data_IF_281636702672
#
_entry.id   IF_281636702672
#
_cell.length_a   1.000
_cell.length_b   1.000
_cell.length_c   1.000
_cell.angle_alpha   90.00
_cell.angle_beta   90.00
_cell.angle_gamma   90.00
#
_symmetry.space_group_name_H-M   'P 1'
#
loop_
_entity.id
_entity.type
_entity.pdbx_description
1 polymer ?
#
# COMPACT_ATOMS: atom_id res chain seq x y z
N UNK A 1 13.78 -12.33 -3.16
CA UNK A 1 12.59 -11.63 -3.39
C UNK A 1 11.73 -11.44 -2.17
N UNK A 2 11.34 -10.36 -2.15
CA UNK A 2 10.50 -10.06 -0.88
C UNK A 2 9.14 -9.01 -1.84
N UNK A 3 8.15 -9.33 -1.24
CA UNK A 3 6.72 -8.09 -1.42
C UNK A 3 6.70 -7.21 -0.29
N UNK A 4 6.62 -5.94 -1.01
CA UNK A 4 6.12 -4.66 0.14
C UNK A 4 5.12 -3.94 -0.08
N UNK A 5 4.19 -3.94 0.93
CA UNK A 5 3.31 -3.16 1.07
C UNK A 5 2.85 -2.20 1.84
N UNK A 6 3.13 -0.55 1.52
CA UNK A 6 2.60 0.46 2.43
C UNK A 6 1.41 0.87 2.86
N UNK A 7 1.00 1.42 4.09
CA UNK A 7 -0.31 1.48 4.50
C UNK A 7 0.01 3.01 4.54
N UNK A 8 -0.88 3.63 3.75
CA UNK A 8 -0.56 5.57 4.64
C UNK A 8 -1.96 6.05 4.86
N UNK A 9 -1.52 6.50 6.07
CA UNK A 9 -2.72 6.48 6.89
C UNK A 9 -2.62 8.22 7.24
N UNK A 10 -3.49 9.46 7.09
CA UNK A 10 -4.28 10.58 7.12
C UNK A 10 -4.36 10.57 8.97
N UNK A 11 -4.61 12.29 9.19
CA UNK A 11 -4.60 12.29 10.34
C UNK A 11 -6.64 12.10 10.61
N UNK A 12 -7.07 12.17 9.10
CA UNK A 12 -8.51 11.65 9.41
C UNK A 12 -8.85 10.58 9.44
N UNK A 13 -8.14 9.44 9.35
CA UNK A 13 -7.91 8.36 9.87
C UNK A 13 -8.38 7.24 8.55
N UNK A 14 -7.93 7.76 7.27
CA UNK A 14 -8.39 7.73 5.80
C UNK A 14 -6.66 7.24 5.44
N UNK A 15 -6.91 6.11 4.87
CA UNK A 15 -5.65 5.32 3.81
C UNK A 15 -5.87 5.71 2.24
N UNK A 16 -4.81 5.82 2.20
CA UNK A 16 -4.59 6.04 0.57
C UNK A 16 -4.47 4.66 0.05
N UNK A 17 -5.34 4.67 -1.19
CA UNK A 17 -5.34 3.50 -1.90
C UNK A 17 -5.62 3.87 -3.48
N UNK A 18 -4.85 2.90 -4.30
CA UNK A 18 -4.66 2.89 -5.60
C UNK A 18 -6.30 2.41 -6.27
N UNK A 19 -6.73 3.15 -7.23
CA UNK A 19 -7.27 2.35 -8.91
C UNK A 19 -6.29 1.67 -9.45
N UNK A 20 -6.08 0.52 -9.49
CA UNK A 20 -4.60 -0.07 -10.74
C UNK A 20 -5.06 0.14 -12.11
N UNK A 21 -4.59 0.52 -12.98
CA UNK A 21 -4.71 0.51 -14.06
C UNK A 21 -5.29 -0.74 -14.61
N UNK A 22 -6.33 -0.02 -15.74
CA UNK A 22 -7.29 -1.40 -16.52
C UNK A 22 -6.39 -2.72 -17.46
N UNK A 23 -4.65 -2.67 -17.13
CA UNK A 23 -3.43 -3.45 -17.86
C UNK A 23 -2.99 -4.59 -16.74
N UNK A 24 -3.66 -3.99 -15.21
CA UNK A 24 -3.45 -4.65 -14.38
C UNK A 24 -4.50 -4.91 -13.49
N UNK A 25 -5.52 -5.23 -14.63
CA UNK A 25 -7.06 -5.51 -13.39
C UNK A 25 -7.95 -4.73 -13.52
N UNK A 26 -7.58 -3.10 -13.07
CA UNK A 26 -8.60 -2.18 -12.93
C UNK A 26 -9.33 -2.24 -11.37
N UNK A 27 -8.44 -2.83 -10.47
CA UNK A 27 -9.40 -3.19 -8.91
C UNK A 27 -8.38 -2.34 -8.42
N UNK A 28 -9.03 -1.87 -7.09
CA UNK A 28 -8.58 -1.04 -5.90
C UNK A 28 -7.49 -2.23 -5.12
N UNK A 29 -6.72 -0.93 -5.02
CA UNK A 29 -5.37 -1.66 -3.95
C UNK A 29 -4.52 -1.12 -3.41
N UNK A 30 -3.38 -1.42 -2.45
CA UNK A 30 -2.51 -0.64 -1.62
C UNK A 30 -1.07 -0.75 -2.49
N UNK A 31 -0.60 0.30 -2.43
CA UNK A 31 0.47 0.35 -2.96
C UNK A 31 1.69 -0.46 -1.95
N UNK A 32 1.98 -1.58 -3.58
CA UNK A 32 3.01 -2.51 -3.27
C UNK A 32 3.59 -2.46 -4.55
N UNK A 33 4.33 -3.76 -4.21
CA UNK A 33 5.64 -4.02 -5.41
C UNK A 33 6.75 -5.14 -4.98
N UNK A 34 7.78 -5.50 -6.05
CA UNK A 34 8.86 -6.66 -5.50
C UNK A 34 10.19 -5.52 -5.38
N UNK A 35 11.23 -6.46 -4.42
CA UNK A 35 12.13 -5.61 -4.21
C UNK A 35 12.68 -6.05 -5.67
N UNK A 36 13.98 -5.49 -5.49
CA UNK A 36 15.24 -5.64 -7.07
C UNK A 36 16.06 -6.71 -6.16
N UNK A 37 16.98 -7.62 -6.92
CA UNK A 37 18.13 -8.15 -6.81
C UNK A 37 19.03 -7.22 -5.10
N UNK A 38 19.49 -7.74 -4.41
CA UNK A 38 20.12 -7.33 -3.44
C UNK A 38 19.18 -6.03 -2.83
N UNK A 39 18.13 -5.60 -3.31
CA UNK A 39 17.47 -4.64 -2.19
C UNK A 39 16.89 -4.63 -1.10
N UNK A 40 16.84 -3.98 -0.16
CA UNK A 40 16.43 -4.27 1.10
C UNK A 40 14.80 -3.63 1.01
N UNK A 41 13.99 -4.69 1.91
CA UNK A 41 13.09 -4.46 2.10
C UNK A 41 11.99 -2.68 2.20
N UNK A 42 13.01 -1.99 2.67
CA UNK A 42 12.60 -0.50 3.38
C UNK A 42 13.12 0.15 2.09
N UNK A 43 14.37 -0.17 1.79
CA UNK A 43 14.63 0.59 0.39
C UNK A 43 13.61 0.18 -0.86
N UNK A 44 13.07 -0.87 -1.15
CA UNK A 44 12.20 -1.07 -1.91
C UNK A 44 10.61 -0.51 -1.91
N UNK A 45 10.43 -0.41 -0.68
CA UNK A 45 9.43 0.33 -0.75
C UNK A 45 8.95 1.97 -1.21
N UNK A 46 10.70 2.23 -0.57
CA UNK A 46 10.51 3.80 -0.64
C UNK A 46 10.89 3.95 -2.34
N UNK A 47 11.92 3.09 -3.36
CA UNK A 47 10.97 2.93 -4.46
C UNK A 47 9.86 3.07 -5.37
N UNK A 48 9.66 1.68 -4.34
CA UNK A 48 7.53 1.48 -4.90
C UNK A 48 7.04 2.65 -4.80
N UNK A 49 6.93 3.35 -3.64
CA UNK A 49 5.84 4.78 -3.52
C UNK A 49 6.68 5.59 -4.39
N UNK A 50 7.52 5.83 -4.35
CA UNK A 50 8.48 6.93 -5.61
C UNK A 50 7.95 6.48 -7.11
N UNK A 51 7.71 5.21 -7.38
CA UNK A 51 7.63 5.02 -9.04
C UNK A 51 6.04 5.07 -9.22
N UNK A 52 5.29 4.30 -8.15
CA UNK A 52 4.05 4.18 -8.59
C UNK A 52 3.28 5.52 -8.83
N UNK A 53 3.44 6.64 -7.47
CA UNK A 53 2.38 8.02 -7.02
C UNK A 53 3.61 9.03 -6.59
N UNK A 54 4.84 8.84 -6.78
CA UNK A 54 5.66 10.34 -6.78
C UNK A 54 5.73 10.51 -5.79
N UNK A 55 5.48 9.85 -4.97
CA UNK A 55 5.64 10.07 -2.95
C UNK A 55 6.96 10.05 -2.78
N UNK A 56 7.81 11.03 -2.05
CA UNK A 56 9.51 10.51 -1.68
C UNK A 56 9.02 10.46 -0.46
N UNK A 57 9.56 9.69 0.75
CA UNK A 57 8.94 9.06 1.85
C UNK A 57 10.73 8.76 2.94
N UNK A 58 10.78 9.61 3.66
CA UNK A 58 11.83 8.71 4.40
C UNK A 58 11.83 7.84 5.25
N UNK A 59 13.14 7.09 5.07
CA UNK A 59 12.70 5.54 5.38
C UNK A 59 12.57 5.58 7.16
N UNK A 60 12.76 6.24 7.88
CA UNK A 60 12.61 6.36 9.39
C UNK A 60 11.40 6.67 9.32
N UNK A 61 10.50 6.64 8.26
CA UNK A 61 8.74 7.40 8.28
C UNK A 61 8.43 5.70 8.16
N UNK A 62 8.83 4.70 7.52
CA UNK A 62 8.41 3.28 7.55
C UNK A 62 8.53 2.22 8.70
N UNK A 63 7.39 2.24 9.06
CA UNK A 63 7.16 1.05 10.24
C UNK A 63 6.81 -0.53 10.16
N UNK A 64 7.59 -0.75 10.18
CA UNK A 64 7.54 -2.73 9.87
C UNK A 64 6.04 -2.95 10.77
N UNK A 65 5.12 -3.33 10.20
CA UNK A 65 4.00 -3.62 10.97
C UNK A 65 3.93 -5.43 11.51
N UNK A 66 4.19 -5.94 9.93
CA UNK A 66 3.87 -7.66 10.10
C UNK A 66 5.54 -8.28 8.76
N UNK A 67 5.56 -9.14 8.89
CA UNK A 67 6.47 -10.05 8.11
C UNK A 67 6.14 -11.31 8.54
N UNK A 68 6.12 -12.01 7.04
CA UNK A 68 5.80 -13.43 7.22
C UNK A 68 6.10 -13.71 5.91
N UNK A 69 6.96 -15.25 5.65
CA UNK A 69 7.44 -16.24 4.54
C UNK A 69 6.15 -17.13 4.30
N UNK A 70 5.87 -17.19 2.77
CA UNK A 70 4.78 -17.82 2.23
C UNK A 70 5.51 -18.12 0.81
N UNK A 71 6.12 -19.92 0.91
CA UNK A 71 6.67 -19.68 -0.10
C UNK A 71 7.94 -19.67 -0.91
N UNK A 72 8.61 -19.27 0.26
CA UNK A 72 10.16 -18.56 -0.12
C UNK A 72 9.72 -17.18 -0.42
N UNK A 73 8.70 -16.81 -0.29
CA UNK A 73 8.06 -15.35 -0.73
C UNK A 73 8.10 -14.27 0.58
N UNK A 74 9.09 -13.25 0.78
CA UNK A 74 8.83 -12.82 2.38
C UNK A 74 8.25 -11.80 2.08
N UNK A 75 6.59 -10.98 2.81
CA UNK A 75 6.00 -10.35 2.50
C UNK A 75 6.26 -9.07 3.68
N UNK A 76 6.06 -7.64 3.73
CA UNK A 76 6.58 -6.74 4.52
C UNK A 76 5.68 -5.72 4.44
N UNK A 77 4.79 -5.70 5.54
CA UNK A 77 3.58 -4.94 5.29
C UNK A 77 4.18 -3.76 6.59
N UNK A 78 4.19 -2.50 5.80
CA UNK A 78 4.82 -1.26 6.64
C UNK A 78 3.28 -0.12 6.40
N UNK A 79 3.63 0.41 7.71
CA UNK A 79 2.71 1.68 8.12
C UNK A 79 3.37 3.27 8.05
N UNK A 80 3.21 4.04 7.53
CA UNK A 80 3.32 5.46 7.55
C UNK A 80 2.02 6.48 7.86
N UNK A 81 2.40 7.68 8.95
CA UNK A 81 1.51 8.40 8.81
C UNK A 81 1.78 9.63 8.28
N UNK A 82 1.38 10.63 7.28
CA UNK A 82 1.40 11.42 6.52
C UNK A 82 0.27 11.72 5.94
N UNK A 83 0.29 13.03 5.71
CA UNK A 83 -0.18 14.14 5.27
C UNK A 83 -0.01 14.33 4.05
N UNK A 84 -0.62 14.15 3.03
CA UNK A 84 -0.48 14.05 1.14
C UNK A 84 -1.48 15.07 0.98
N UNK A 85 -1.35 16.02 -0.12
CA UNK A 85 -1.76 17.04 -1.07
C UNK A 85 -1.76 15.93 -2.73
N UNK A 86 -3.28 15.12 -2.49
CA UNK A 86 -3.18 14.17 -3.74
C UNK A 86 -2.49 14.70 -4.84
N UNK A 87 -3.33 16.20 -5.11
CA UNK A 87 -3.40 16.70 -6.20
C UNK A 87 -1.56 17.05 -6.77
N UNK A 88 -0.63 16.51 -5.93
CA UNK A 88 0.86 16.90 -6.11
C UNK A 88 1.47 15.71 -6.68
N UNK A 89 0.69 14.60 -6.95
CA UNK A 89 1.41 12.99 -6.68
C UNK A 89 1.87 13.07 -8.46
N UNK A 90 2.64 12.11 -8.57
CA UNK A 90 2.55 11.65 -10.08
C UNK A 90 2.64 10.52 -10.31
N UNK A 91 1.52 9.98 -11.01
CA UNK A 91 1.14 8.71 -11.29
C UNK A 91 1.61 7.88 -12.05
N UNK A 92 2.16 6.69 -11.69
CA UNK A 92 2.77 5.90 -13.30
C UNK A 92 1.58 5.45 -13.95
N UNK A 93 1.46 6.02 -15.02
CA UNK A 93 -0.13 5.45 -15.07
C UNK A 93 -0.50 4.24 -15.85
N UNK A 94 1.01 3.37 -16.05
CA UNK A 94 0.90 2.04 -16.53
C UNK A 94 0.44 0.92 -15.42
N UNK A 95 0.57 1.59 -14.07
CA UNK A 95 0.53 0.81 -12.83
C UNK A 95 -0.65 1.20 -11.96
N UNK A 96 -0.62 2.38 -12.55
CA UNK A 96 -2.09 3.49 -10.93
C UNK A 96 -2.69 4.18 -12.08
N UNK A 97 -4.57 3.77 -12.27
CA UNK A 97 -4.94 4.93 -12.73
C UNK A 97 -5.26 5.97 -11.71
N UNK A 98 -5.36 5.99 -10.80
CA UNK A 98 -6.33 7.21 -9.60
C UNK A 98 -5.50 6.68 -8.14
N UNK A 99 -5.96 8.12 -7.41
CA UNK A 99 -5.62 7.72 -5.55
C UNK A 99 -6.81 8.35 -5.15
N UNK A 100 -6.60 7.59 -4.43
CA UNK A 100 -8.22 8.54 -3.04
C UNK A 100 -7.54 8.26 -1.48
N UNK A 101 -8.23 9.08 -1.11
CA UNK A 101 -8.84 8.93 0.54
C UNK A 101 -9.73 8.10 0.68
N UNK A 102 -9.52 6.74 1.55
CA UNK A 102 -10.62 5.94 1.81
C UNK A 102 -11.05 5.42 3.59
N UNK A 103 -11.68 5.77 4.08
CA UNK A 103 -11.80 5.09 5.19
C UNK A 103 -11.57 3.58 4.89
N UNK A 104 -11.73 2.97 6.36
CA UNK A 104 -11.30 1.32 6.72
C UNK A 104 -12.68 0.79 6.02
N UNK A 105 -13.89 1.68 6.60
CA UNK A 105 -14.85 1.06 6.18
C UNK A 105 -15.37 0.99 4.74
N UNK A 106 -15.19 2.06 3.87
CA UNK A 106 -15.19 2.23 2.40
C UNK A 106 -14.26 1.28 2.00
N UNK A 107 -13.28 0.71 2.34
CA UNK A 107 -12.60 -0.08 1.99
C UNK A 107 -13.21 -1.60 2.17
N UNK A 108 -13.50 -1.91 3.37
CA UNK A 108 -14.25 -2.90 3.03
C UNK A 108 -15.52 -3.07 2.42
N UNK A 109 -16.36 -2.11 2.07
CA UNK A 109 -17.08 -2.14 1.30
C UNK A 109 -16.43 -2.35 -0.43
N UNK A 110 -15.20 -1.93 -0.51
CA UNK A 110 -14.88 -2.37 -1.88
C UNK A 110 -14.46 -3.98 -2.01
N UNK A 111 -14.33 -4.56 -0.62
CA UNK A 111 -14.04 -5.65 -0.50
C UNK A 111 -15.01 -6.57 -1.13
N UNK A 112 -16.30 -5.91 -0.23
CA UNK A 112 -17.42 -6.83 -0.64
C UNK A 112 -17.90 -6.70 -2.02
N UNK A 113 -17.95 -6.18 -2.83
CA UNK A 113 -18.31 -5.88 -3.90
C UNK A 113 -17.22 -5.90 -5.02
N UNK A 114 -16.12 -7.08 -4.39
CA UNK A 114 -15.17 -8.20 -5.03
C UNK A 114 -14.37 -6.95 -6.18
N UNK A 115 -14.52 -5.58 -5.68
CA UNK A 115 -13.14 -4.71 -6.44
C UNK A 115 -12.24 -4.56 -5.76
N UNK A 116 -11.58 -5.00 -4.53
CA UNK A 116 -10.22 -4.79 -4.22
C UNK A 116 -9.64 -6.03 -4.95
N UNK A 117 -7.73 -5.51 -4.76
CA UNK A 117 -7.33 -6.53 -5.56
C UNK A 117 -6.84 -7.72 -4.52
N UNK A 118 -7.54 -9.15 -4.91
CA UNK A 118 -7.58 -10.31 -3.85
C UNK A 118 -6.64 -10.71 -3.34
N UNK A 119 -5.13 -10.23 -4.00
CA UNK A 119 -3.99 -10.91 -3.38
C UNK A 119 -3.86 -9.83 -1.64
N UNK A 120 -4.22 -8.84 -1.81
CA UNK A 120 -4.12 -7.62 -0.83
C UNK A 120 -4.90 -8.14 0.68
N UNK A 121 -6.13 -8.87 0.22
CA UNK A 121 -7.39 -8.53 1.29
C UNK A 121 -6.79 -9.14 2.22
N UNK A 122 -5.91 -10.50 2.77
CA UNK A 122 -5.56 -10.92 4.08
C UNK A 122 -4.52 -9.91 4.37
N UNK A 123 -3.68 -9.48 3.92
CA UNK A 123 -2.66 -8.09 4.22
C UNK A 123 -3.51 -7.00 5.06
N UNK A 124 -4.72 -6.60 4.14
CA UNK A 124 -5.55 -5.50 4.36
C UNK A 124 -6.00 -5.98 5.92
N UNK A 125 -6.96 -6.94 6.04
CA UNK A 125 -7.34 -7.50 7.63
C UNK A 125 -6.00 -7.46 8.40
N UNK A 126 -4.86 -7.70 8.44
CA UNK A 126 -3.69 -7.61 8.90
C UNK A 126 -3.89 -6.20 9.79
N UNK A 127 -3.73 -5.20 8.92
CA UNK A 127 -3.47 -3.96 9.11
C UNK A 127 -4.34 -3.53 9.98
N UNK A 128 -5.80 -4.11 9.67
CA UNK A 128 -6.84 -3.74 9.68
C UNK A 128 -6.99 -3.78 11.43
N UNK A 129 -6.79 -5.18 11.26
CA UNK A 129 -6.30 -5.59 13.21
C UNK A 129 -5.22 -4.96 14.05
N UNK A 130 -4.21 -4.72 13.54
CA UNK A 130 -2.87 -3.65 14.03
C UNK A 130 -3.50 -2.28 14.37
N UNK A 131 -3.97 -1.77 13.82
CA UNK A 131 -4.53 -0.30 13.96
C UNK A 131 -5.49 0.27 14.96
N UNK A 132 -6.57 -1.02 14.86
CA UNK A 132 -7.63 -1.17 15.62
C UNK A 132 -7.00 -1.28 17.30
N UNK A 133 -5.78 -2.06 17.34
CA UNK A 133 -5.32 -2.44 18.31
C UNK A 133 -4.51 -0.96 18.84
N UNK A 134 -3.67 0.07 18.02
CA UNK A 134 -2.68 0.59 18.27
C UNK A 134 -3.84 1.92 18.67
N UNK A 135 -5.32 2.32 18.33
CA UNK A 135 -5.77 3.19 18.78
C UNK A 135 -7.15 2.86 18.92
#
# INVERSE_FOLDING_TARGET
MQVVTIYIKNQQNKLLIQKRSLLKGGKYGITSGHTLDGEEAKQGAIREIREEIGLNINIQELKLIYKTEINKITYNLYYVQKEIDLSKLSLQKEEVEKVYWCTIEEINRIIQANEFYDKQIEAFKIFERYIKEEF
#
